data_IF_718270048437
#
_entry.id   IF_718270048437
#
_cell.length_a   1.000
_cell.length_b   1.000
_cell.length_c   1.000
_cell.angle_alpha   90.00
_cell.angle_beta   90.00
_cell.angle_gamma   90.00
#
_symmetry.space_group_name_H-M   'P 1'
#
loop_
_entity.id
_entity.type
_entity.pdbx_description
1 polymer ?
#
# COMPACT_ATOMS: atom_id res chain seq x y z
N UNK A 1 12.80 -14.89 66.56
CA UNK A 1 13.14 -15.05 65.36
C UNK A 1 11.72 -15.27 63.89
N UNK A 2 10.68 -14.92 64.26
CA UNK A 2 9.71 -14.73 63.52
C UNK A 2 9.02 -13.75 62.53
N UNK A 3 10.04 -12.72 62.93
CA UNK A 3 9.68 -11.07 62.26
C UNK A 3 10.44 -11.14 60.85
N UNK A 4 11.44 -11.98 60.52
CA UNK A 4 12.54 -11.92 59.34
C UNK A 4 11.98 -12.48 58.20
N UNK A 5 11.18 -13.80 58.51
CA UNK A 5 10.67 -14.64 57.54
C UNK A 5 9.18 -13.88 56.69
N UNK A 6 8.70 -12.85 57.55
CA UNK A 6 7.35 -12.16 57.11
C UNK A 6 8.27 -11.07 55.97
N UNK A 7 9.10 -10.25 56.44
CA UNK A 7 9.88 -9.33 55.67
C UNK A 7 10.39 -10.33 53.89
N UNK A 8 10.92 -10.75 54.49
CA UNK A 8 11.29 -11.69 53.05
C UNK A 8 10.26 -12.34 51.65
N UNK A 9 8.74 -12.39 52.33
CA UNK A 9 7.54 -13.13 51.65
C UNK A 9 7.25 -11.82 51.58
N UNK A 10 6.97 -11.00 52.04
CA UNK A 10 6.16 -9.41 51.12
C UNK A 10 7.25 -8.85 50.40
N UNK A 11 8.85 -9.05 50.19
CA UNK A 11 9.79 -8.86 49.21
C UNK A 11 9.82 -9.53 48.24
N UNK A 12 9.75 -10.46 48.30
CA UNK A 12 9.33 -11.80 46.91
C UNK A 12 7.67 -11.28 46.43
N UNK A 13 7.08 -11.37 47.18
CA UNK A 13 5.75 -11.23 46.41
C UNK A 13 5.31 -9.59 45.71
N UNK A 14 6.26 -8.68 46.81
CA UNK A 14 6.07 -7.58 45.72
C UNK A 14 7.22 -6.99 44.13
N UNK A 15 8.31 -8.03 44.63
CA UNK A 15 9.34 -8.43 43.41
C UNK A 15 8.50 -8.77 42.08
N UNK A 16 7.24 -9.88 42.34
CA UNK A 16 6.79 -10.81 41.72
C UNK A 16 5.55 -10.18 41.10
N UNK A 17 4.88 -9.33 41.70
CA UNK A 17 4.11 -8.13 41.00
C UNK A 17 4.62 -7.05 40.55
N UNK A 18 5.80 -6.87 40.79
CA UNK A 18 6.23 -5.43 40.11
C UNK A 18 7.02 -6.48 38.49
N UNK A 19 7.23 -7.31 38.24
CA UNK A 19 7.51 -8.35 37.49
C UNK A 19 6.49 -8.35 36.36
N UNK A 20 5.69 -8.46 37.08
CA UNK A 20 4.09 -9.06 36.37
C UNK A 20 3.36 -7.48 35.51
N UNK A 21 4.05 -6.53 36.41
CA UNK A 21 3.60 -5.05 35.22
C UNK A 21 4.39 -4.77 34.42
N UNK A 22 5.40 -5.64 34.06
CA UNK A 22 6.21 -5.11 32.72
C UNK A 22 6.28 -6.10 31.54
N UNK A 23 5.16 -6.46 31.65
CA UNK A 23 4.77 -7.39 30.27
C UNK A 23 3.55 -6.89 29.76
N UNK A 24 3.76 -5.41 29.18
CA UNK A 24 2.98 -4.54 28.59
C UNK A 24 3.29 -5.09 26.91
N UNK A 25 2.64 -5.71 26.00
CA UNK A 25 2.54 -6.22 24.88
C UNK A 25 3.02 -4.84 23.98
N UNK A 26 4.65 -4.92 23.86
CA UNK A 26 5.11 -3.45 22.94
C UNK A 26 4.43 -3.95 21.10
N UNK A 27 3.27 -3.51 21.02
CA UNK A 27 3.15 -3.49 19.54
C UNK A 27 4.13 -2.52 18.46
N UNK A 28 5.15 -3.48 18.15
CA UNK A 28 5.77 -3.02 17.15
C UNK A 28 5.24 -3.13 16.21
N UNK A 29 4.91 -1.38 15.39
CA UNK A 29 5.13 -1.10 14.03
C UNK A 29 6.17 -1.67 13.03
N UNK A 30 6.27 -3.12 12.40
CA UNK A 30 7.26 -3.20 11.55
C UNK A 30 6.89 -2.68 10.46
N UNK A 31 8.00 -1.56 9.90
CA UNK A 31 7.82 -1.31 8.74
C UNK A 31 6.84 -2.48 7.59
N UNK A 32 5.98 -1.87 7.01
CA UNK A 32 5.34 -3.15 6.49
C UNK A 32 5.95 -3.07 5.29
N UNK A 33 6.71 -4.51 4.69
CA UNK A 33 7.36 -4.57 3.55
C UNK A 33 6.83 -4.11 1.65
N UNK A 34 7.38 -3.10 0.70
CA UNK A 34 6.31 -2.52 -0.18
C UNK A 34 6.06 -3.67 -0.92
N UNK A 35 4.50 -3.87 -1.69
CA UNK A 35 4.06 -4.73 -2.52
C UNK A 35 5.37 -5.12 -3.56
N UNK A 36 4.91 -6.00 -4.26
CA UNK A 36 6.15 -7.03 -5.01
C UNK A 36 5.18 -6.57 -6.41
N UNK A 37 5.44 -6.03 -7.11
CA UNK A 37 4.72 -4.90 -8.37
C UNK A 37 5.72 -6.06 -9.41
N UNK A 38 6.08 -6.65 -9.80
CA UNK A 38 7.24 -7.49 -10.35
C UNK A 38 7.40 -6.39 -11.89
N UNK A 39 6.98 -7.45 -12.85
CA UNK A 39 7.02 -6.56 -14.59
C UNK A 39 5.79 -5.35 -14.50
N UNK A 40 4.49 -5.40 -13.65
CA UNK A 40 3.56 -4.41 -13.37
C UNK A 40 4.44 -3.05 -13.01
N UNK A 41 5.87 -3.05 -12.45
CA UNK A 41 6.83 -2.25 -11.87
C UNK A 41 7.53 -0.46 -13.18
N UNK A 42 6.99 -1.75 -14.41
CA UNK A 42 7.48 -0.74 -15.92
C UNK A 42 6.69 0.06 -16.51
N UNK A 43 5.10 0.09 -16.05
CA UNK A 43 4.04 0.26 -16.58
C UNK A 43 3.50 1.66 -16.11
N UNK A 44 3.65 2.36 -16.39
CA UNK A 44 2.78 3.94 -15.63
C UNK A 44 1.04 4.11 -15.75
N UNK A 45 0.85 3.06 -17.29
CA UNK A 45 -0.62 3.10 -17.33
C UNK A 45 -0.49 1.53 -17.57
N UNK A 46 -1.25 0.84 -16.91
CA UNK A 46 -1.45 -0.56 -17.39
C UNK A 46 -3.32 -0.67 -17.27
N UNK A 47 -3.92 -1.19 -18.60
CA UNK A 47 -5.09 -1.13 -18.39
C UNK A 47 -5.60 -2.56 -18.66
N UNK A 48 -7.07 -2.84 -18.24
CA UNK A 48 -7.77 -4.03 -18.73
C UNK A 48 -8.81 -4.02 -20.29
N UNK A 49 -9.49 -2.76 -20.20
CA UNK A 49 -10.70 -2.60 -21.71
C UNK A 49 -10.47 -1.68 -22.66
N UNK A 50 -9.67 -0.75 -22.13
CA UNK A 50 -9.83 0.71 -23.13
C UNK A 50 -8.52 1.55 -22.24
N UNK A 51 -8.04 2.28 -23.26
CA UNK A 51 -7.07 3.44 -22.35
C UNK A 51 -7.29 4.72 -23.21
N UNK A 52 -7.85 5.31 -23.15
CA UNK A 52 -8.39 6.87 -23.33
C UNK A 52 -7.95 7.91 -23.35
N UNK A 53 -7.07 8.65 -24.36
CA UNK A 53 -6.37 10.63 -23.71
C UNK A 53 -6.76 11.23 -24.87
N UNK A 54 -7.66 12.27 -23.86
CA UNK A 54 -7.84 13.57 -24.48
C UNK A 54 -6.97 14.64 -24.21
N UNK A 55 -6.57 15.42 -25.61
CA UNK A 55 -6.05 16.90 -24.88
C UNK A 55 -4.47 15.97 -24.84
N UNK A 56 -3.54 17.24 -24.84
CA UNK A 56 -1.51 16.49 -24.62
C UNK A 56 -1.41 16.28 -23.18
N UNK A 57 -0.83 14.55 -23.36
CA UNK A 57 -0.81 14.27 -21.39
C UNK A 57 0.67 13.68 -21.36
N UNK A 58 1.58 13.93 -20.69
CA UNK A 58 2.84 13.41 -20.43
C UNK A 58 3.04 12.51 -19.81
N UNK A 59 3.37 11.17 -20.14
CA UNK A 59 3.85 10.33 -18.93
C UNK A 59 5.76 10.38 -18.94
N UNK A 60 5.94 10.18 -17.57
CA UNK A 60 6.99 10.33 -16.94
C UNK A 60 6.91 10.57 -15.33
N UNK A 61 8.36 9.93 -14.71
CA UNK A 61 8.73 9.41 -13.71
C UNK A 61 9.02 8.38 -13.40
N UNK A 62 9.24 7.91 -12.20
CA UNK A 62 9.98 6.81 -11.57
C UNK A 62 9.21 5.73 -11.36
N UNK A 63 7.33 5.75 -11.47
CA UNK A 63 6.73 4.39 -11.45
C UNK A 63 6.47 3.73 -13.09
N UNK A 64 7.66 3.84 -13.65
CA UNK A 64 7.20 3.44 -14.83
C UNK A 64 7.27 4.09 -16.15
N UNK A 65 7.39 3.57 -17.13
CA UNK A 65 7.30 4.46 -18.64
C UNK A 65 6.49 4.43 -19.60
N UNK A 66 6.02 2.57 -19.40
CA UNK A 66 5.30 2.02 -20.26
C UNK A 66 3.76 1.90 -20.20
N UNK A 67 3.37 1.96 -21.40
CA UNK A 67 1.84 1.94 -21.33
C UNK A 67 1.28 0.43 -21.80
N UNK A 68 0.65 -0.08 -20.85
CA UNK A 68 -0.32 -1.47 -21.05
C UNK A 68 -1.15 -2.21 -21.29
N UNK A 69 -2.21 -2.66 -22.46
CA UNK A 69 -3.16 -2.78 -22.66
C UNK A 69 -3.77 -4.36 -22.91
N UNK A 70 -4.27 -5.27 -21.96
CA UNK A 70 -4.64 -6.15 -22.12
C UNK A 70 -5.60 -6.71 -21.23
N UNK A 71 -6.90 -7.76 -21.49
CA UNK A 71 -6.88 -8.26 -22.51
C UNK A 71 -7.90 -7.75 -24.23
N UNK A 72 -7.78 -5.71 -23.40
CA UNK A 72 -8.23 -4.85 -24.54
C UNK A 72 -7.62 -4.83 -25.78
N UNK A 73 -8.19 -4.82 -27.13
CA UNK A 73 -7.56 -4.97 -28.26
C UNK A 73 -7.07 -3.42 -28.43
N UNK A 74 -5.67 -3.75 -28.96
CA UNK A 74 -4.95 -2.43 -29.41
C UNK A 74 -5.89 -1.03 -30.27
N UNK A 75 -6.69 -1.54 -30.71
CA UNK A 75 -7.53 -0.22 -31.23
C UNK A 75 -8.48 -0.03 -29.95
N UNK A 76 -8.77 -0.04 -29.17
CA UNK A 76 -9.04 0.24 -27.73
C UNK A 76 -8.28 1.41 -26.60
N UNK A 77 -6.96 1.34 -27.51
CA UNK A 77 -5.95 2.83 -27.00
C UNK A 77 -6.24 3.78 -27.98
N UNK A 78 -6.98 4.76 -27.50
CA UNK A 78 -7.92 5.94 -28.33
C UNK A 78 -6.71 7.46 -27.58
N UNK A 79 -6.71 8.34 -29.14
CA UNK A 79 -6.09 9.43 -28.51
C UNK A 79 -4.47 9.31 -28.10
N UNK A 80 -3.63 8.15 -28.55
CA UNK A 80 -2.28 7.69 -28.11
C UNK A 80 -1.46 9.04 -29.13
N UNK A 81 -1.86 9.90 -29.74
CA UNK A 81 -0.83 10.86 -30.68
C UNK A 81 -0.72 11.86 -30.18
N UNK A 82 -1.36 12.03 -28.42
CA UNK A 82 -1.37 13.22 -28.13
C UNK A 82 -0.33 13.08 -26.92
N UNK A 83 0.16 12.18 -26.87
CA UNK A 83 0.51 11.59 -25.66
C UNK A 83 2.23 10.80 -25.97
N UNK A 84 2.78 12.26 -24.83
CA UNK A 84 4.20 12.15 -25.25
C UNK A 84 5.00 10.83 -23.54
N UNK A 85 5.74 9.76 -23.96
CA UNK A 85 5.96 9.13 -22.86
C UNK A 85 7.56 9.40 -23.74
N UNK A 86 8.33 8.34 -22.53
CA UNK A 86 9.37 7.78 -22.91
C UNK A 86 9.57 6.25 -23.16
N UNK A 87 8.34 5.29 -22.32
CA UNK A 87 8.38 4.01 -22.75
C UNK A 87 7.91 3.63 -23.66
N UNK A 88 7.25 2.15 -23.86
CA UNK A 88 6.71 1.87 -24.97
C UNK A 88 4.99 1.49 -24.61
N UNK A 89 4.53 1.20 -25.81
CA UNK A 89 3.23 1.11 -25.49
C UNK A 89 3.12 -0.46 -26.07
N UNK A 90 2.49 -1.26 -25.10
CA UNK A 90 2.32 -2.64 -25.53
C UNK A 90 0.82 -2.91 -25.40
N UNK A 91 0.61 -3.36 -26.71
CA UNK A 91 -0.64 -3.20 -26.65
C UNK A 91 -1.41 -5.04 -27.34
N UNK A 92 -2.58 -5.77 -26.38
CA UNK A 92 -2.62 -6.85 -26.75
C UNK A 92 -1.65 -7.84 -26.93
N UNK A 93 -0.49 -7.64 -26.38
CA UNK A 93 0.96 -8.55 -26.08
C UNK A 93 1.06 -9.31 -25.35
N UNK A 94 2.48 -10.31 -25.18
CA UNK A 94 2.57 -11.05 -24.14
C UNK A 94 3.27 -10.17 -23.13
N UNK A 95 4.17 -9.02 -23.07
CA UNK A 95 4.25 -8.09 -22.00
C UNK A 95 3.27 -7.74 -20.95
N UNK A 96 2.25 -7.39 -22.02
CA UNK A 96 1.14 -6.39 -20.87
C UNK A 96 -0.18 -7.52 -20.56
N UNK A 97 0.17 -8.75 -21.22
CA UNK A 97 -0.71 -9.81 -20.38
C UNK A 97 0.25 -10.34 -19.49
N UNK A 98 1.70 -10.57 -19.52
CA UNK A 98 2.33 -10.70 -18.15
C UNK A 98 2.16 -9.61 -16.76
N UNK A 99 2.62 -8.09 -17.16
CA UNK A 99 1.94 -7.31 -16.64
C UNK A 99 0.47 -7.35 -15.77
N UNK A 100 -0.88 -7.78 -16.47
CA UNK A 100 -1.93 -8.07 -16.10
C UNK A 100 -2.33 -9.45 -15.16
N UNK A 101 -0.92 -10.27 -14.81
CA UNK A 101 -1.02 -11.69 -13.94
C UNK A 101 -0.28 -11.08 -13.00
N UNK A 102 0.94 -9.99 -13.36
CA UNK A 102 1.64 -9.69 -11.86
C UNK A 102 0.38 -8.33 -11.22
N UNK A 103 0.05 -7.85 -12.15
CA UNK A 103 -0.78 -6.85 -10.87
C UNK A 103 -2.11 -7.93 -10.37
N UNK A 104 -2.34 -8.97 -11.21
CA UNK A 104 -3.29 -9.46 -9.73
C UNK A 104 -2.49 -10.05 -8.63
N UNK A 105 -1.65 -10.21 -9.03
CA UNK A 105 -0.61 -11.12 -7.73
C UNK A 105 -0.03 -9.67 -6.47
N UNK A 106 -0.43 -8.60 -7.34
CA UNK A 106 0.27 -7.18 -6.59
C UNK A 106 -1.40 -6.75 -5.33
N UNK A 107 -2.04 -7.01 -6.37
CA UNK A 107 -3.29 -6.32 -6.09
C UNK A 107 -3.95 -7.29 -5.07
N UNK A 108 -3.69 -8.85 -4.85
CA UNK A 108 -3.92 -9.82 -3.79
C UNK A 108 -3.44 -9.30 -2.85
N UNK A 109 -1.94 -9.49 -2.55
CA UNK A 109 -1.20 -9.19 -1.93
C UNK A 109 -1.59 -8.04 -0.68
N UNK A 110 -1.72 -6.83 -1.48
CA UNK A 110 -2.28 -5.49 -0.66
C UNK A 110 -3.19 -5.59 -0.32
N UNK A 111 -4.09 -6.30 -0.69
CA UNK A 111 -5.31 -6.72 -0.51
C UNK A 111 -5.72 -7.65 0.28
N UNK A 112 -5.14 -8.57 0.71
CA UNK A 112 -4.31 -9.77 1.52
C UNK A 112 -3.84 -9.20 2.79
N UNK A 113 -3.30 -8.17 3.19
CA UNK A 113 -2.55 -7.27 4.20
C UNK A 113 -3.46 -6.85 5.46
N UNK A 114 -2.74 -7.37 6.72
CA UNK A 114 -4.43 -7.28 8.15
C UNK A 114 -3.78 -5.48 7.94
N UNK A 115 -5.00 -5.10 8.22
CA UNK A 115 -5.57 -3.67 8.44
C UNK A 115 -4.50 -3.21 9.48
N UNK A 116 -3.76 -2.44 9.50
CA UNK A 116 -3.07 -1.72 10.79
C UNK A 116 -4.37 -0.47 11.15
N UNK A 117 -4.66 -0.06 10.58
CA UNK A 117 -5.42 1.50 10.93
C UNK A 117 -6.85 1.11 10.30
N UNK A 118 -8.07 1.55 10.83
CA UNK A 118 -9.22 1.99 9.81
C UNK A 118 -9.34 3.12 10.01
N UNK A 119 -9.34 4.35 8.94
CA UNK A 119 -9.55 5.59 9.16
C UNK A 119 -10.69 6.44 8.33
N UNK A 120 -11.17 7.24 8.69
CA UNK A 120 -11.98 7.98 7.82
C UNK A 120 -12.03 7.95 6.22
N UNK A 121 -13.28 8.26 5.82
CA UNK A 121 -13.01 8.01 4.23
C UNK A 121 -12.81 9.48 3.34
N UNK A 122 -12.78 10.13 4.52
CA UNK A 122 -12.23 11.82 3.90
C UNK A 122 -10.43 11.72 4.13
N UNK A 123 -9.67 11.57 3.35
CA UNK A 123 -8.29 11.86 3.64
C UNK A 123 -7.80 13.30 3.44
N UNK A 124 -8.37 14.34 2.76
CA UNK A 124 -7.92 15.69 3.11
C UNK A 124 -7.67 16.45 4.09
N UNK A 125 -7.11 16.98 4.44
CA UNK A 125 -6.25 17.73 5.65
C UNK A 125 -5.70 16.76 6.64
N UNK A 126 -5.35 15.44 6.39
CA UNK A 126 -4.47 14.47 7.07
C UNK A 126 -2.90 14.21 6.57
N UNK A 127 -2.50 14.07 7.92
CA UNK A 127 -1.10 13.76 7.50
C UNK A 127 -0.81 12.09 8.26
N UNK A 128 -0.78 11.52 7.14
CA UNK A 128 -0.50 10.11 7.98
C UNK A 128 0.81 9.63 7.36
N UNK A 129 1.52 8.53 8.84
CA UNK A 129 2.68 7.90 8.71
C UNK A 129 2.87 6.85 7.54
N UNK A 130 3.84 5.68 8.17
CA UNK A 130 3.93 4.80 7.21
C UNK A 130 2.92 3.63 8.20
N UNK A 131 2.06 2.98 7.15
CA UNK A 131 1.01 1.69 7.56
C UNK A 131 0.31 1.44 6.43
N UNK A 132 -0.85 0.44 7.22
CA UNK A 132 -1.75 -0.13 6.06
C UNK A 132 -3.09 0.54 6.70
N UNK A 133 -3.77 1.17 5.85
CA UNK A 133 -4.66 2.08 5.98
C UNK A 133 -5.69 1.19 5.13
N UNK A 134 -7.18 1.06 6.23
CA UNK A 134 -8.44 0.67 5.57
C UNK A 134 -9.87 2.11 5.60
N UNK A 135 -10.53 2.10 4.80
CA UNK A 135 -11.73 2.83 5.07
C UNK A 135 -12.84 2.29 5.78
N UNK A 136 -13.35 3.20 6.64
CA UNK A 136 -14.45 2.84 7.47
C UNK A 136 -15.74 2.55 6.62
N UNK A 137 -15.74 3.24 5.32
CA UNK A 137 -16.84 3.14 4.16
C UNK A 137 -16.70 2.51 3.27
N UNK A 138 -15.42 1.68 3.51
CA UNK A 138 -15.11 0.84 1.60
C UNK A 138 -14.51 1.73 0.49
N UNK A 139 -14.55 2.88 0.95
CA UNK A 139 -14.28 3.95 -0.73
C UNK A 139 -13.40 5.24 0.35
N UNK A 140 -12.24 6.10 -0.34
CA UNK A 140 -11.58 6.88 0.27
C UNK A 140 -11.87 8.52 -1.24
N UNK A 141 -11.78 9.27 -0.61
CA UNK A 141 -12.08 10.88 -1.09
C UNK A 141 -10.80 11.54 -0.52
N UNK A 142 -10.48 12.33 -1.59
CA UNK A 142 -9.21 13.49 -1.31
C UNK A 142 -9.81 14.82 -1.57
N UNK A 143 -10.14 15.82 -0.38
CA UNK A 143 -10.75 17.18 -0.45
C UNK A 143 -9.54 17.95 -0.14
N UNK A 144 -8.82 18.70 -0.60
CA UNK A 144 -7.63 18.87 0.02
C UNK A 144 -6.45 18.35 -0.29
N UNK A 145 -5.32 18.52 0.84
CA UNK A 145 -3.93 18.06 0.87
C UNK A 145 -4.14 16.84 1.53
N UNK A 146 -3.83 15.85 1.24
CA UNK A 146 -3.18 14.42 1.99
C UNK A 146 -1.67 14.35 2.05
N UNK A 147 -1.21 14.33 3.81
CA UNK A 147 0.35 14.50 3.44
C UNK A 147 0.71 13.02 3.73
N UNK A 148 2.01 12.45 3.23
CA UNK A 148 1.84 11.11 3.72
C UNK A 148 3.74 11.57 4.31
N UNK A 149 3.37 11.34 5.29
CA UNK A 149 5.18 11.54 6.49
C UNK A 149 5.94 10.65 7.01
N UNK A 150 7.04 10.18 6.15
CA UNK A 150 7.55 9.22 6.49
C UNK A 150 9.16 9.16 7.49
#
# INVERSE_FOLDING_TARGET
MRTIKHKRITAVLLTLALVLLMSVPTTVFAAEPTVNLRSTSNFAVLAGSAITNTGPTTINGDAGGDIGLHPGLATAYTGGGTVTMTGTAYLTDAVALQAKNDLILAYDDAAGRTTAVTIPSELGGRTLTPGVYDSADGTFHITGTLTLDA
#
